data_IF_128216672864
#
_entry.id   IF_128216672864
#
_cell.length_a   1.000
_cell.length_b   1.000
_cell.length_c   1.000
_cell.angle_alpha   90.00
_cell.angle_beta   90.00
_cell.angle_gamma   90.00
#
_symmetry.space_group_name_H-M   'P 1'
#
loop_
_entity.id
_entity.type
_entity.pdbx_description
1 polymer ?
#
# COMPACT_ATOMS: atom_id res chain seq x y z
N UNK A 1 25.48 -44.95 13.39
CA UNK A 1 25.23 -43.83 12.35
C UNK A 1 26.19 -43.49 12.10
N UNK A 2 26.55 -43.73 10.24
CA UNK A 2 27.81 -43.27 10.06
C UNK A 2 27.47 -41.78 9.16
N UNK A 3 28.10 -40.98 9.89
CA UNK A 3 27.73 -39.58 9.29
C UNK A 3 28.24 -39.37 8.14
N UNK A 4 27.41 -39.19 7.29
CA UNK A 4 27.76 -38.80 5.22
C UNK A 4 27.99 -37.74 5.90
N UNK A 5 29.44 -38.05 4.79
CA UNK A 5 30.94 -37.15 4.65
C UNK A 5 30.89 -36.13 3.57
N UNK A 6 29.28 -35.58 3.12
CA UNK A 6 29.28 -34.74 2.16
C UNK A 6 28.65 -33.33 2.31
N UNK A 7 29.07 -33.23 3.63
CA UNK A 7 28.00 -31.50 4.29
C UNK A 7 28.73 -30.36 4.21
N UNK A 8 30.02 -30.62 4.04
CA UNK A 8 31.22 -29.72 3.73
C UNK A 8 31.33 -29.23 2.29
N UNK A 9 30.30 -29.58 1.61
CA UNK A 9 30.38 -28.63 -0.26
C UNK A 9 28.89 -28.04 -0.27
N UNK A 10 27.89 -28.23 0.49
CA UNK A 10 26.90 -27.59 0.17
C UNK A 10 26.77 -25.96 0.25
N UNK A 11 26.64 -25.30 -0.85
CA UNK A 11 27.18 -23.75 -0.81
C UNK A 11 25.50 -23.20 -1.95
N UNK A 12 25.79 -22.06 -2.00
CA UNK A 12 24.87 -21.39 -2.67
C UNK A 12 25.06 -21.40 -4.37
N UNK A 13 26.30 -21.72 -4.79
CA UNK A 13 26.77 -21.93 -6.21
C UNK A 13 26.79 -23.80 -6.71
N UNK A 14 26.53 -24.05 -5.25
CA UNK A 14 26.50 -26.04 -5.65
C UNK A 14 24.82 -25.74 -5.68
N UNK A 15 23.57 -25.06 -5.27
CA UNK A 15 22.78 -25.60 -5.62
C UNK A 15 22.25 -25.00 -6.38
N UNK A 16 22.69 -23.88 -7.25
CA UNK A 16 22.51 -22.71 -8.20
C UNK A 16 22.61 -23.48 -9.77
N UNK A 17 24.12 -24.46 -9.49
CA UNK A 17 24.18 -25.10 -10.14
C UNK A 17 23.33 -26.14 -11.52
N UNK A 18 22.57 -26.81 -10.35
CA UNK A 18 21.60 -28.03 -10.39
C UNK A 18 20.10 -27.36 -10.20
N UNK A 19 19.48 -26.95 -10.48
CA UNK A 19 18.69 -25.33 -9.69
C UNK A 19 18.34 -24.40 -10.03
N UNK A 20 17.36 -24.13 -11.46
CA UNK A 20 17.26 -22.63 -11.34
C UNK A 20 16.68 -22.02 -9.87
N UNK A 21 16.61 -20.80 -10.07
CA UNK A 21 16.43 -19.88 -9.04
C UNK A 21 14.51 -19.77 -9.83
N UNK A 22 14.71 -19.88 -10.36
CA UNK A 22 12.99 -19.82 -11.31
C UNK A 22 12.06 -21.29 -10.72
N UNK A 23 12.53 -22.20 -10.42
CA UNK A 23 12.34 -23.41 -9.81
C UNK A 23 12.26 -23.64 -8.37
N UNK A 24 13.36 -22.78 -8.01
CA UNK A 24 13.26 -22.76 -6.35
C UNK A 24 11.87 -22.01 -5.74
N UNK A 25 11.89 -20.94 -6.25
CA UNK A 25 10.58 -20.03 -6.59
C UNK A 25 9.29 -20.04 -6.27
N UNK A 26 9.45 -21.10 -8.17
CA UNK A 26 8.20 -21.69 -7.97
C UNK A 26 7.59 -22.79 -7.05
N UNK A 27 8.35 -23.96 -6.63
CA UNK A 27 8.59 -24.34 -5.61
C UNK A 27 8.01 -23.96 -4.10
N UNK A 28 8.64 -23.10 -3.50
CA UNK A 28 8.47 -22.56 -2.46
C UNK A 28 6.83 -21.56 -2.50
N UNK A 29 6.65 -21.14 -3.46
CA UNK A 29 5.34 -19.97 -3.43
C UNK A 29 4.69 -21.03 -3.78
N UNK A 30 4.37 -22.11 -4.07
CA UNK A 30 3.25 -22.91 -4.66
C UNK A 30 2.67 -22.26 -5.89
N UNK A 31 3.38 -21.43 -7.23
CA UNK A 31 3.37 -20.70 -8.10
C UNK A 31 4.06 -21.90 -9.51
N UNK A 32 2.99 -21.96 -10.18
CA UNK A 32 3.39 -22.83 -11.69
C UNK A 32 5.00 -22.01 -12.47
N UNK A 33 5.62 -22.55 -12.83
CA UNK A 33 6.70 -22.62 -13.11
C UNK A 33 6.53 -21.49 -14.33
N UNK A 34 6.26 -21.85 -15.38
CA UNK A 34 5.50 -20.79 -16.44
C UNK A 34 5.20 -19.77 -16.07
N UNK A 35 4.39 -19.26 -14.56
CA UNK A 35 3.73 -17.77 -14.26
C UNK A 35 5.08 -17.41 -14.07
N UNK A 36 5.60 -18.41 -13.39
CA UNK A 36 7.12 -17.23 -12.74
C UNK A 36 8.03 -16.92 -13.53
N UNK A 37 8.21 -17.73 -14.72
CA UNK A 37 8.99 -17.41 -16.12
C UNK A 37 8.09 -15.73 -16.73
N UNK A 38 6.75 -16.20 -17.58
CA UNK A 38 6.22 -15.30 -17.33
C UNK A 38 6.21 -13.62 -16.84
N UNK A 39 6.29 -13.91 -15.29
CA UNK A 39 6.36 -12.63 -14.78
C UNK A 39 7.71 -11.78 -15.11
N UNK A 40 8.98 -12.71 -15.58
CA UNK A 40 10.48 -12.01 -15.40
C UNK A 40 10.51 -11.82 -17.15
N UNK A 41 9.95 -12.42 -18.10
CA UNK A 41 10.00 -12.14 -19.31
C UNK A 41 8.87 -10.92 -19.01
N UNK A 42 7.67 -10.44 -19.09
CA UNK A 42 6.98 -9.42 -19.47
C UNK A 42 7.03 -8.54 -18.30
N UNK A 43 7.19 -8.72 -17.09
CA UNK A 43 7.56 -7.44 -15.66
C UNK A 43 6.14 -7.29 -15.42
N UNK A 44 5.12 -8.42 -15.49
CA UNK A 44 3.90 -7.95 -14.79
C UNK A 44 3.38 -8.46 -14.17
N UNK A 45 2.97 -7.60 -12.81
CA UNK A 45 2.31 -8.27 -10.89
C UNK A 45 1.19 -9.61 -11.25
N UNK A 46 1.34 -10.77 -10.29
CA UNK A 46 0.82 -11.40 -9.88
C UNK A 46 0.24 -11.16 -8.50
N UNK A 47 -0.76 -12.14 -8.98
CA UNK A 47 -2.00 -12.22 -7.30
C UNK A 47 -0.88 -12.23 -6.04
N UNK A 48 -0.32 -11.93 -4.46
CA UNK A 48 0.26 -11.95 -3.94
C UNK A 48 -0.09 -13.82 -3.08
N UNK A 49 0.98 -14.55 -2.84
CA UNK A 49 0.51 -15.42 -2.61
C UNK A 49 0.79 -15.80 -0.88
N UNK A 50 1.12 -14.41 -0.39
CA UNK A 50 1.04 -14.10 0.88
C UNK A 50 0.08 -13.36 1.34
N UNK A 51 -0.79 -13.04 1.09
CA UNK A 51 -2.13 -12.18 1.04
C UNK A 51 -3.37 -12.92 0.41
N UNK A 52 -4.46 -12.79 1.11
CA UNK A 52 -6.17 -13.11 0.78
C UNK A 52 -6.97 -11.53 0.19
N UNK A 53 -5.97 -10.88 0.45
CA UNK A 53 -6.63 -9.04 -0.10
C UNK A 53 -6.08 -8.83 -1.65
N UNK A 54 -5.53 -9.69 -1.68
CA UNK A 54 -5.11 -9.04 -3.47
C UNK A 54 -5.57 -9.41 -4.50
N UNK A 55 -6.66 -8.44 -4.93
CA UNK A 55 -7.21 -9.02 -5.98
C UNK A 55 -6.69 -8.94 -7.41
N UNK A 56 -5.63 -7.85 -7.47
CA UNK A 56 -5.17 -6.98 -8.69
C UNK A 56 -4.08 -7.16 -8.93
N UNK A 57 -3.55 -7.90 -8.25
CA UNK A 57 -2.34 -8.30 -8.19
C UNK A 57 -1.05 -7.56 -8.11
N UNK A 58 -0.05 -7.89 -7.10
CA UNK A 58 0.88 -6.59 -6.22
C UNK A 58 1.89 -7.42 -6.29
N UNK A 59 2.29 -8.67 -6.70
CA UNK A 59 3.54 -9.41 -6.38
C UNK A 59 4.56 -9.59 -7.65
N UNK A 60 5.41 -8.94 -7.53
CA UNK A 60 6.58 -9.26 -9.28
C UNK A 60 7.73 -10.12 -8.57
N UNK A 61 7.92 -10.99 -9.60
CA UNK A 61 9.13 -11.56 -9.92
C UNK A 61 9.86 -11.45 -10.97
N UNK A 62 11.50 -10.64 -10.41
CA UNK A 62 12.45 -10.20 -11.10
C UNK A 62 14.17 -10.43 -11.01
N UNK A 63 14.53 -10.23 -11.91
CA UNK A 63 16.30 -10.57 -11.64
C UNK A 63 16.58 -8.56 -11.53
N UNK A 64 17.18 -8.58 -10.78
CA UNK A 64 18.39 -7.73 -10.61
C UNK A 64 19.67 -7.81 -11.39
N UNK A 65 20.35 -6.48 -11.51
CA UNK A 65 21.04 -6.48 -11.89
C UNK A 65 22.47 -7.01 -12.11
N UNK A 66 22.42 -7.72 -11.11
CA UNK A 66 23.77 -8.92 -10.49
C UNK A 66 23.15 -10.31 -10.84
N UNK A 67 21.94 -10.55 -11.53
CA UNK A 67 21.75 -11.96 -12.14
C UNK A 67 20.65 -12.67 -10.53
N UNK A 68 20.16 -12.11 -9.64
CA UNK A 68 19.78 -12.46 -8.48
C UNK A 68 17.91 -12.07 -8.67
N UNK A 69 17.48 -13.64 -8.84
CA UNK A 69 15.91 -13.73 -8.52
C UNK A 69 15.27 -12.90 -7.34
N UNK A 70 14.23 -11.83 -7.39
CA UNK A 70 13.80 -11.07 -6.30
C UNK A 70 12.32 -11.01 -6.72
N UNK A 71 11.77 -11.25 -5.52
CA UNK A 71 10.31 -11.77 -5.40
C UNK A 71 9.82 -9.87 -4.19
N UNK A 72 9.48 -9.01 -4.87
CA UNK A 72 8.69 -8.49 -4.47
C UNK A 72 7.11 -8.22 -4.48
N UNK A 73 6.31 -7.95 -2.57
CA UNK A 73 5.34 -7.61 -2.87
C UNK A 73 4.74 -6.70 -2.20
N UNK A 74 4.34 -5.98 -3.55
CA UNK A 74 4.35 -4.15 -3.29
C UNK A 74 3.25 -3.84 -2.34
N UNK A 75 2.10 -4.48 -1.70
CA UNK A 75 1.08 -4.58 -0.69
C UNK A 75 1.21 -5.03 0.60
N UNK A 76 0.95 -5.17 1.84
CA UNK A 76 0.81 -5.01 2.98
C UNK A 76 1.81 -4.64 3.74
N UNK A 77 2.92 -5.83 4.23
CA UNK A 77 3.80 -5.01 5.40
C UNK A 77 5.15 -5.10 4.38
N UNK A 78 4.70 -5.66 3.15
CA UNK A 78 6.09 -5.21 2.25
C UNK A 78 7.19 -6.33 2.30
N UNK A 79 6.81 -7.47 1.20
CA UNK A 79 7.67 -8.80 1.06
C UNK A 79 8.46 -8.25 0.02
N UNK A 80 10.04 -8.51 0.65
CA UNK A 80 11.42 -7.93 -0.82
C UNK A 80 12.66 -8.65 -0.21
N UNK A 81 12.90 -10.08 -0.60
CA UNK A 81 14.13 -10.75 -0.57
C UNK A 81 14.33 -11.67 -2.12
N UNK A 82 15.85 -12.06 -2.06
CA UNK A 82 15.84 -12.82 -3.26
C UNK A 82 15.66 -14.62 -2.54
N UNK A 83 15.49 -15.22 -3.41
CA UNK A 83 15.17 -16.82 -3.71
C UNK A 83 15.43 -17.49 -2.19
N UNK A 84 16.77 -17.30 -1.58
CA UNK A 84 16.71 -17.80 -0.31
C UNK A 84 16.60 -16.66 1.01
N UNK A 85 15.65 -15.79 0.62
CA UNK A 85 14.89 -15.10 1.69
C UNK A 85 13.49 -15.96 1.85
N UNK A 86 12.99 -15.95 0.60
CA UNK A 86 11.66 -15.98 -0.24
C UNK A 86 11.91 -17.90 0.82
N UNK A 87 12.40 -19.10 0.48
CA UNK A 87 12.71 -19.98 1.09
C UNK A 87 13.05 -19.78 3.26
N UNK A 88 13.69 -18.93 3.26
CA UNK A 88 13.71 -18.62 4.73
C UNK A 88 12.14 -17.94 5.65
N UNK A 89 11.90 -17.56 4.61
CA UNK A 89 10.26 -17.10 5.15
C UNK A 89 8.95 -17.82 4.87
N UNK A 90 9.40 -19.11 4.19
CA UNK A 90 8.24 -19.61 4.32
C UNK A 90 8.67 -21.01 5.36
N UNK A 91 10.15 -21.28 5.58
CA UNK A 91 10.65 -22.38 6.25
C UNK A 91 10.20 -21.57 7.92
N UNK A 92 10.43 -20.06 8.30
CA UNK A 92 10.24 -19.61 9.18
C UNK A 92 8.50 -19.87 9.99
N UNK A 93 7.64 -20.06 8.91
CA UNK A 93 6.54 -20.32 9.16
C UNK A 93 6.15 -21.78 9.22
N UNK A 94 6.60 -22.57 8.28
CA UNK A 94 6.67 -24.21 8.39
C UNK A 94 7.06 -24.84 9.95
N UNK A 95 8.37 -24.30 10.66
CA UNK A 95 8.84 -24.29 11.72
C UNK A 95 8.99 -23.83 12.72
N UNK A 96 7.69 -22.87 12.61
CA UNK A 96 6.92 -21.83 13.83
C UNK A 96 8.43 -21.27 14.44
N UNK A 97 9.80 -20.87 13.45
CA UNK A 97 10.58 -20.23 14.62
C UNK A 97 11.21 -19.04 13.29
N UNK A 98 11.83 -17.92 13.69
CA UNK A 98 12.62 -17.34 13.03
C UNK A 98 13.96 -18.02 12.57
N UNK A 99 14.03 -17.83 11.02
CA UNK A 99 15.08 -18.46 9.99
C UNK A 99 15.81 -16.91 9.43
N UNK A 100 16.42 -16.95 9.08
CA UNK A 100 17.50 -15.96 8.77
C UNK A 100 18.56 -16.00 8.01
N UNK A 101 18.66 -15.67 6.47
CA UNK A 101 19.63 -16.06 5.57
C UNK A 101 20.99 -14.98 6.09
N UNK A 102 20.88 -14.11 6.92
CA UNK A 102 21.83 -13.71 7.87
C UNK A 102 22.85 -14.01 8.91
N UNK A 103 22.30 -15.79 8.89
CA UNK A 103 22.73 -15.76 10.63
C UNK A 103 23.07 -17.53 9.72
N UNK A 104 24.41 -18.15 9.84
CA UNK A 104 25.35 -18.50 9.10
C UNK A 104 24.02 -20.48 9.30
N UNK A 105 23.92 -20.60 10.78
CA UNK A 105 23.58 -22.21 10.70
C UNK A 105 21.94 -22.24 10.33
N UNK A 106 20.99 -20.61 9.95
CA UNK A 106 19.64 -20.71 9.20
C UNK A 106 20.11 -20.94 8.24
N UNK A 107 21.03 -20.35 7.19
CA UNK A 107 21.41 -20.11 6.19
C UNK A 107 21.38 -21.59 5.56
N UNK A 108 22.52 -22.00 6.39
CA UNK A 108 22.66 -23.90 6.18
C UNK A 108 21.61 -24.26 5.73
N UNK A 109 20.69 -23.98 6.94
CA UNK A 109 19.43 -24.91 6.80
C UNK A 109 18.95 -25.22 5.68
N UNK A 110 18.11 -23.43 5.20
CA UNK A 110 17.51 -22.94 4.10
C UNK A 110 18.66 -24.15 2.84
N UNK A 111 19.87 -24.15 2.89
CA UNK A 111 20.26 -25.12 1.40
C UNK A 111 20.11 -26.17 1.58
N UNK A 112 20.07 -26.71 3.09
CA UNK A 112 19.84 -28.04 3.33
C UNK A 112 18.46 -28.60 3.04
N UNK A 113 17.47 -27.48 2.91
CA UNK A 113 15.79 -28.28 2.97
C UNK A 113 15.98 -27.88 1.02
N UNK A 114 16.04 -26.82 0.61
CA UNK A 114 16.73 -26.74 -0.99
C UNK A 114 17.12 -27.84 -1.61
N UNK A 115 18.44 -28.61 -0.75
CA UNK A 115 19.01 -29.51 -1.12
C UNK A 115 18.19 -30.63 -1.45
N UNK A 116 17.81 -30.75 0.09
CA UNK A 116 16.55 -31.94 0.01
C UNK A 116 15.16 -32.45 -0.70
N UNK A 117 14.62 -30.91 -0.80
CA UNK A 117 13.52 -30.72 -2.15
C UNK A 117 13.71 -30.90 -3.62
N UNK A 118 15.05 -30.29 -3.23
CA UNK A 118 15.29 -30.76 -5.10
C UNK A 118 16.22 -31.88 -5.32
N UNK A 119 16.53 -33.14 -4.41
CA UNK A 119 17.27 -34.51 -4.05
C UNK A 119 17.34 -35.21 -5.31
N UNK A 120 15.78 -35.57 -5.62
CA UNK A 120 15.95 -36.06 -7.16
C UNK A 120 16.64 -35.70 -8.40
N UNK A 121 16.49 -33.81 -8.75
CA UNK A 121 17.01 -33.29 -9.47
C UNK A 121 18.68 -33.09 -9.16
N UNK A 122 19.11 -33.14 -8.18
CA UNK A 122 20.43 -32.94 -7.78
C UNK A 122 21.52 -34.44 -7.80
N UNK A 123 20.52 -35.42 -7.39
CA UNK A 123 21.56 -35.87 -7.16
C UNK A 123 20.59 -37.96 -7.05
N UNK A 124 19.53 -37.41 -8.05
CA UNK A 124 18.63 -39.11 -8.56
C UNK A 124 18.13 -39.71 -6.93
N UNK A 125 18.11 -39.05 -5.92
CA UNK A 125 17.43 -39.57 -5.08
C UNK A 125 16.06 -39.09 -4.43
N UNK A 126 15.48 -40.14 -4.52
CA UNK A 126 13.60 -39.68 -3.89
C UNK A 126 13.60 -39.62 -2.51
N UNK A 127 13.02 -38.98 -2.05
CA UNK A 127 12.85 -38.49 -0.72
C UNK A 127 11.16 -38.71 -0.56
N UNK A 128 11.58 -39.52 0.95
CA UNK A 128 9.75 -39.78 1.74
C UNK A 128 9.16 -38.72 2.23
N UNK A 129 9.82 -37.46 1.99
CA UNK A 129 8.98 -36.39 2.81
C UNK A 129 8.36 -35.44 2.19
N UNK A 130 7.43 -35.41 2.30
CA UNK A 130 5.90 -34.41 1.84
C UNK A 130 6.27 -32.83 2.11
N UNK A 131 7.30 -32.41 1.19
CA UNK A 131 7.68 -30.80 1.23
C UNK A 131 6.52 -30.15 0.99
N UNK A 132 5.10 -30.67 0.01
CA UNK A 132 4.80 -30.09 -0.85
C UNK A 132 3.08 -30.04 0.13
N UNK A 133 2.83 -30.17 0.73
CA UNK A 133 1.39 -30.17 1.87
C UNK A 133 2.47 -29.18 2.86
N UNK A 134 3.58 -29.00 3.52
CA UNK A 134 3.94 -28.62 4.41
C UNK A 134 4.03 -26.93 4.00
N UNK A 135 5.03 -26.85 2.97
CA UNK A 135 4.66 -25.66 1.94
C UNK A 135 3.46 -24.79 1.88
N UNK A 136 2.41 -25.92 1.17
CA UNK A 136 1.09 -25.31 0.87
C UNK A 136 0.29 -24.38 2.44
N UNK A 137 0.62 -25.84 3.12
CA UNK A 137 -0.03 -25.08 5.06
C UNK A 137 0.61 -23.98 5.19
N UNK A 138 2.23 -23.61 4.92
CA UNK A 138 2.83 -22.52 5.47
C UNK A 138 2.18 -21.51 4.74
N UNK A 139 1.69 -21.18 3.57
CA UNK A 139 1.54 -20.08 3.02
C UNK A 139 -0.32 -19.83 3.43
N UNK A 140 -0.73 -20.58 3.24
CA UNK A 140 -2.16 -20.70 3.39
C UNK A 140 -2.50 -19.98 5.04
N UNK A 141 -1.28 -20.65 6.31
CA UNK A 141 -0.88 -19.61 7.26
C UNK A 141 -0.77 -18.01 7.00
N UNK A 142 0.04 -18.26 6.25
CA UNK A 142 0.72 -16.45 6.31
C UNK A 142 -0.09 -16.07 5.19
N UNK A 143 -1.10 -16.53 4.33
CA UNK A 143 -2.27 -15.74 4.11
C UNK A 143 -3.16 -15.13 5.02
N UNK A 144 -3.06 -15.98 6.20
CA UNK A 144 -4.21 -15.78 7.25
C UNK A 144 -3.82 -15.16 8.41
N UNK A 145 -2.47 -14.57 8.08
CA UNK A 145 -1.48 -13.76 9.35
C UNK A 145 -1.12 -12.31 8.95
N UNK A 146 -2.38 -11.50 9.24
CA UNK A 146 -1.69 -9.80 9.34
C UNK A 146 -0.41 -9.81 10.00
N UNK A 147 0.55 -9.12 9.40
CA UNK A 147 1.57 -8.58 9.86
C UNK A 147 1.40 -7.63 11.04
N UNK A 148 1.85 -7.41 12.51
CA UNK A 148 1.52 -6.78 13.47
C UNK A 148 2.94 -5.98 13.64
N UNK A 149 2.43 -5.20 12.86
CA UNK A 149 3.74 -3.55 12.67
C UNK A 149 3.31 -2.73 14.18
N UNK A 150 4.70 -3.18 15.09
CA UNK A 150 4.78 -2.23 16.15
C UNK A 150 5.58 -0.77 15.68
N UNK A 151 5.56 -0.11 16.53
CA UNK A 151 6.07 1.60 16.36
C UNK A 151 6.82 1.63 17.83
N UNK A 152 8.26 2.00 17.34
CA UNK A 152 8.37 2.92 19.10
C UNK A 152 8.90 4.93 18.20
N UNK A 153 8.10 5.91 18.56
CA UNK A 153 8.06 6.61 18.50
C UNK A 153 9.18 7.60 18.92
N UNK A 154 9.69 8.66 17.90
CA UNK A 154 10.48 9.85 18.70
C UNK A 154 9.74 11.34 18.59
N UNK A 155 10.62 11.99 19.18
CA UNK A 155 9.99 13.49 18.95
C UNK A 155 10.43 14.01 17.56
N UNK A 156 9.26 15.12 17.24
CA UNK A 156 9.90 15.49 16.11
C UNK A 156 10.97 16.49 15.98
N UNK A 157 11.83 16.72 14.85
CA UNK A 157 13.27 17.53 14.71
C UNK A 157 13.12 18.46 13.84
N UNK A 158 14.11 19.22 13.31
CA UNK A 158 14.38 20.35 12.50
C UNK A 158 13.82 19.89 11.06
N UNK A 159 14.65 18.39 10.97
CA UNK A 159 14.22 18.01 9.32
C UNK A 159 12.74 17.73 8.98
N UNK A 160 12.23 16.67 10.17
CA UNK A 160 10.84 16.56 9.49
C UNK A 160 9.81 17.95 9.30
N UNK A 161 10.09 19.19 10.24
CA UNK A 161 9.72 20.67 9.70
C UNK A 161 9.87 21.16 8.60
N UNK A 162 11.03 20.66 8.28
CA UNK A 162 11.42 21.14 6.80
C UNK A 162 10.79 20.00 5.75
N UNK A 163 10.63 19.07 5.95
CA UNK A 163 10.16 17.64 4.73
C UNK A 163 8.29 18.14 5.03
N UNK A 164 7.91 18.52 5.78
CA UNK A 164 6.69 18.76 5.51
C UNK A 164 5.85 20.01 5.34
N UNK A 165 7.20 21.07 6.16
CA UNK A 165 6.65 22.41 5.29
C UNK A 165 6.35 22.42 3.67
N UNK A 166 7.86 21.91 2.96
CA UNK A 166 7.20 21.54 1.84
C UNK A 166 5.69 21.56 1.24
N UNK A 167 5.39 20.30 1.70
CA UNK A 167 3.67 20.19 1.16
C UNK A 167 2.96 21.16 2.14
N UNK A 168 3.27 22.32 2.79
CA UNK A 168 2.28 23.60 3.39
C UNK A 168 1.60 22.63 4.68
N UNK A 169 2.16 21.94 4.94
CA UNK A 169 1.94 20.92 6.39
C UNK A 169 2.61 20.94 7.68
N UNK A 170 2.22 21.55 8.55
CA UNK A 170 2.86 22.18 9.73
C UNK A 170 2.73 20.58 10.81
N UNK A 171 3.17 20.59 11.87
CA UNK A 171 3.84 19.51 12.97
C UNK A 171 2.44 19.37 14.16
N UNK A 172 1.69 20.95 14.44
CA UNK A 172 0.31 20.46 15.12
C UNK A 172 -0.76 19.48 13.97
N UNK A 173 -1.07 19.90 12.43
CA UNK A 173 -2.00 19.15 11.74
C UNK A 173 -1.46 18.26 11.80
N UNK A 174 -0.22 17.52 11.50
CA UNK A 174 0.47 15.89 11.40
C UNK A 174 -0.05 15.60 13.33
N UNK A 175 0.26 15.70 13.92
CA UNK A 175 -0.41 15.09 15.19
C UNK A 175 -1.97 15.13 15.77
N UNK A 176 -2.41 16.21 15.17
CA UNK A 176 -4.26 16.04 14.90
C UNK A 176 -4.39 14.58 13.62
N UNK A 177 -4.12 14.79 13.28
CA UNK A 177 -4.11 13.69 11.74
C UNK A 177 -3.30 12.02 12.36
N UNK A 178 -2.77 12.22 13.49
CA UNK A 178 -2.34 10.63 13.62
C UNK A 178 -1.22 10.59 12.88
N UNK A 179 -0.31 11.37 12.42
CA UNK A 179 1.23 11.25 11.47
C UNK A 179 2.27 10.89 13.15
N UNK A 180 3.35 10.10 13.00
CA UNK A 180 3.56 9.80 14.17
C UNK A 180 5.37 9.90 13.73
N UNK A 181 6.51 10.48 14.49
CA UNK A 181 7.64 10.00 13.64
C UNK A 181 8.33 8.82 14.20
N UNK A 182 8.81 7.82 13.45
CA UNK A 182 9.37 6.49 14.11
C UNK A 182 10.85 6.92 14.62
N UNK A 183 10.77 6.19 15.53
CA UNK A 183 12.84 6.07 15.63
C UNK A 183 12.85 4.58 15.23
N UNK A 184 11.52 3.59 15.70
CA UNK A 184 11.64 2.34 14.84
C UNK A 184 10.55 1.26 14.65
N UNK A 185 10.57 0.71 14.08
CA UNK A 185 9.89 -0.33 13.78
C UNK A 185 9.90 -1.57 13.74
N UNK A 186 9.17 -2.73 14.03
CA UNK A 186 9.45 -4.32 13.88
C UNK A 186 8.00 -4.66 13.33
N UNK A 187 8.30 -6.12 12.86
CA UNK A 187 7.00 -6.70 12.38
C UNK A 187 7.34 -7.70 13.10
N UNK A 188 5.59 -7.95 13.61
CA UNK A 188 5.99 -9.59 14.36
C UNK A 188 7.13 -9.50 15.46
N UNK A 189 7.38 -8.70 16.13
CA UNK A 189 7.83 -8.15 17.71
C UNK A 189 8.62 -9.62 18.30
N UNK A 190 7.74 -10.03 18.80
CA UNK A 190 7.14 -10.89 19.44
C UNK A 190 8.34 -12.52 19.13
N UNK A 191 8.24 -12.78 17.36
CA UNK A 191 9.15 -13.63 17.02
C UNK A 191 9.99 -13.24 16.07
N UNK A 192 9.83 -11.81 15.79
CA UNK A 192 11.30 -10.94 15.65
C UNK A 192 11.51 -9.55 15.92
N UNK A 193 12.18 -9.96 17.38
CA UNK A 193 12.69 -9.10 18.31
C UNK A 193 13.79 -7.90 17.35
N UNK A 194 14.37 -8.20 16.52
CA UNK A 194 15.12 -7.28 15.88
C UNK A 194 14.26 -6.36 15.04
N UNK A 195 14.64 -4.69 14.98
CA UNK A 195 13.76 -3.93 14.85
C UNK A 195 14.27 -4.12 13.04
N UNK A 196 13.65 -3.48 12.13
CA UNK A 196 13.26 -3.73 10.70
C UNK A 196 13.97 -2.39 10.20
N UNK A 197 13.96 -1.26 11.03
CA UNK A 197 14.51 -0.11 11.04
C UNK A 197 14.86 0.94 11.93
N UNK A 198 15.77 1.96 12.26
CA UNK A 198 16.50 2.59 13.09
C UNK A 198 16.24 3.89 11.81
N UNK A 199 15.79 5.14 13.13
CA UNK A 199 16.43 6.08 12.06
C UNK A 199 17.49 6.69 12.50
N UNK A 200 17.37 7.15 10.97
CA UNK A 200 18.62 7.96 10.25
C UNK A 200 18.09 9.32 9.35
N UNK A 201 19.04 10.49 9.75
CA UNK A 201 18.64 11.18 8.96
C UNK A 201 18.69 11.50 7.26
N UNK A 202 19.26 10.27 7.07
CA UNK A 202 19.24 9.80 5.29
C UNK A 202 17.96 9.34 5.10
N UNK A 203 17.42 8.58 6.18
CA UNK A 203 16.29 8.14 5.68
C UNK A 203 15.02 7.82 6.81
N UNK A 204 14.59 9.04 6.92
CA UNK A 204 13.26 9.37 8.10
C UNK A 204 11.92 8.64 7.89
N UNK A 205 11.39 8.30 8.63
CA UNK A 205 10.26 7.25 8.63
C UNK A 205 9.06 7.85 9.43
N UNK A 206 8.19 7.83 9.17
CA UNK A 206 7.00 8.54 9.47
C UNK A 206 6.04 7.30 9.67
N UNK A 207 4.74 7.10 10.33
CA UNK A 207 3.45 6.23 10.85
C UNK A 207 2.87 6.90 10.23
N UNK A 208 1.46 6.41 9.58
CA UNK A 208 -0.08 6.93 9.72
C UNK A 208 -0.70 6.05 10.60
N UNK A 209 -1.33 6.21 11.69
CA UNK A 209 -2.05 5.20 12.18
C UNK A 209 -3.68 5.89 11.98
N UNK A 210 -4.05 4.39 11.42
CA UNK A 210 -5.40 4.42 10.49
C UNK A 210 -6.67 3.70 11.28
N UNK A 211 -6.51 3.71 12.65
CA UNK A 211 -7.59 2.74 13.68
C UNK A 211 -6.80 1.76 14.01
N UNK A 212 -7.77 0.55 14.37
CA UNK A 212 -7.33 -0.40 15.21
C UNK A 212 -8.85 -1.52 14.23
N UNK A 213 -8.26 -2.49 13.90
CA UNK A 213 -9.33 -3.64 13.06
C UNK A 213 -9.77 -4.55 14.18
N UNK A 214 -10.89 -5.21 14.26
CA UNK A 214 -12.08 -6.09 15.17
C UNK A 214 -11.06 -6.57 16.52
N UNK A 215 -10.02 -6.76 16.49
CA UNK A 215 -8.71 -7.66 17.43
C UNK A 215 -7.98 -6.46 18.20
N UNK A 216 -8.25 -5.48 18.13
CA UNK A 216 -7.76 -4.28 18.86
C UNK A 216 -6.01 -3.90 18.38
N UNK A 217 -6.04 -4.49 17.11
CA UNK A 217 -4.40 -4.52 16.36
C UNK A 217 -4.49 -3.27 15.76
N UNK A 218 -3.68 -2.11 16.18
CA UNK A 218 -3.60 -0.71 15.20
C UNK A 218 -3.21 -1.15 13.68
N UNK A 219 -3.75 -0.76 12.90
CA UNK A 219 -3.93 -0.38 11.20
C UNK A 219 -2.90 0.69 11.09
N UNK A 220 -1.84 0.28 10.74
CA UNK A 220 -0.53 1.84 10.48
C UNK A 220 0.27 1.15 9.03
N UNK A 221 0.44 2.59 8.18
CA UNK A 221 1.19 2.47 6.98
C UNK A 221 2.30 3.31 7.45
N UNK A 222 3.48 3.01 7.44
CA UNK A 222 4.50 3.33 7.43
C UNK A 222 5.69 4.38 6.11
N UNK A 223 5.63 5.31 6.46
CA UNK A 223 5.91 6.57 4.99
C UNK A 223 7.49 6.89 5.19
N UNK A 224 8.41 6.55 3.87
CA UNK A 224 9.65 7.02 4.16
C UNK A 224 10.09 8.05 2.94
N UNK A 225 9.84 9.04 3.19
CA UNK A 225 9.69 10.32 2.14
C UNK A 225 10.89 10.11 1.14
N UNK A 226 12.10 9.87 1.44
CA UNK A 226 13.84 9.85 1.02
C UNK A 226 14.11 8.50 0.04
N UNK A 227 12.76 7.98 0.35
CA UNK A 227 13.25 6.10 -0.24
C UNK A 227 13.43 6.76 -1.67
N UNK A 228 14.16 6.02 -2.49
CA UNK A 228 14.03 5.69 -4.22
C UNK A 228 13.14 4.32 -4.12
N UNK A 229 12.53 4.29 -4.57
CA UNK A 229 10.84 3.47 -5.14
C UNK A 229 11.75 2.57 -5.78
N UNK A 230 12.63 2.35 -6.61
CA UNK A 230 13.81 1.36 -7.44
C UNK A 230 14.37 0.77 -6.69
N UNK A 231 15.00 1.16 -5.19
CA UNK A 231 15.43 0.39 -4.79
C UNK A 231 14.99 -0.50 -2.90
N UNK A 232 14.10 0.75 -2.96
CA UNK A 232 13.85 0.03 -1.51
C UNK A 232 12.17 0.91 -1.43
N UNK A 233 11.48 -0.28 -0.21
CA UNK A 233 10.33 0.42 -0.27
C UNK A 233 10.03 1.99 0.56
N UNK A 234 8.98 2.30 0.24
CA UNK A 234 8.79 3.83 0.09
C UNK A 234 7.63 3.96 1.01
N UNK A 235 7.16 2.66 1.22
CA UNK A 235 5.63 2.05 1.95
C UNK A 235 5.87 0.55 2.66
N UNK A 236 5.51 0.79 3.74
CA UNK A 236 5.24 -0.15 4.58
C UNK A 236 3.80 -0.68 5.47
N UNK A 237 2.80 -1.39 5.15
CA UNK A 237 1.45 -1.17 5.94
C UNK A 237 1.05 -2.83 6.46
N UNK A 238 0.35 -3.01 7.32
CA UNK A 238 -0.16 -4.28 7.70
C UNK A 238 -2.12 -4.21 7.29
N UNK A 239 -2.38 -3.10 6.74
CA UNK A 239 -4.07 -3.04 6.22
C UNK A 239 -4.17 -2.37 4.85
N UNK A 240 -5.31 -2.74 3.77
CA UNK A 240 -4.95 -2.45 2.79
C UNK A 240 -7.08 -1.58 3.50
N UNK A 241 -7.07 -0.31 3.25
CA UNK A 241 -8.39 0.14 4.11
C UNK A 241 -8.46 2.16 3.45
N UNK A 242 -9.43 2.24 3.39
CA UNK A 242 -9.57 3.97 2.88
C UNK A 242 -9.14 5.17 3.98
N UNK A 243 -8.30 5.53 3.77
CA UNK A 243 -7.41 6.20 4.86
C UNK A 243 -8.01 7.62 5.34
N UNK A 244 -7.81 8.11 6.28
CA UNK A 244 -8.48 9.49 6.89
C UNK A 244 -9.80 9.48 7.64
N UNK A 245 -10.65 8.52 7.53
CA UNK A 245 -11.49 7.76 7.89
C UNK A 245 -11.58 8.60 9.75
N UNK A 246 -10.64 8.53 10.44
CA UNK A 246 -10.77 8.85 11.60
C UNK A 246 -10.69 10.42 11.78
N UNK A 247 -10.12 11.08 10.47
CA UNK A 247 -10.58 12.60 10.80
C UNK A 247 -11.68 12.98 10.07
N UNK A 248 -12.56 12.34 10.08
CA UNK A 248 -13.73 12.99 9.06
C UNK A 248 -14.83 13.04 10.47
N UNK A 249 -14.53 13.65 11.46
CA UNK A 249 -15.48 13.75 12.61
C UNK A 249 -17.07 14.35 12.09
N UNK A 250 -16.77 14.91 11.44
CA UNK A 250 -18.95 15.71 10.97
C UNK A 250 -19.35 14.56 10.28
N UNK A 251 -20.77 15.07 10.34
CA UNK A 251 -21.57 14.61 9.46
C UNK A 251 -22.35 15.49 8.66
N UNK A 252 -21.87 16.83 8.25
CA UNK A 252 -22.61 17.75 7.57
C UNK A 252 -21.30 18.21 6.68
N UNK A 253 -20.69 17.26 5.99
CA UNK A 253 -19.81 17.61 5.29
C UNK A 253 -20.58 18.32 3.69
N UNK A 254 -20.34 19.28 3.00
CA UNK A 254 -20.58 19.69 1.74
C UNK A 254 -19.90 18.57 0.77
N UNK A 255 -18.74 18.37 0.87
CA UNK A 255 -17.83 17.91 0.25
C UNK A 255 -17.32 16.99 1.08
N UNK A 256 -16.93 15.76 0.00
CA UNK A 256 -15.29 14.75 0.39
C UNK A 256 -14.91 14.57 -0.50
N UNK A 257 -13.27 14.92 -0.71
CA UNK A 257 -12.39 14.69 -1.53
C UNK A 257 -11.87 13.70 -1.28
N UNK A 258 -11.77 12.66 -2.47
CA UNK A 258 -11.05 11.44 -2.26
C UNK A 258 -9.98 11.78 -2.64
N UNK A 259 -8.60 12.04 -2.73
CA UNK A 259 -7.10 11.91 -2.93
C UNK A 259 -6.54 10.60 -3.27
N UNK A 260 -5.39 10.46 -4.01
CA UNK A 260 -5.15 9.53 -4.15
C UNK A 260 -3.47 9.27 -3.29
N UNK A 261 -2.96 10.10 -2.82
CA UNK A 261 -2.30 9.72 -1.14
C UNK A 261 -2.47 10.13 0.29
N UNK A 262 -1.65 10.07 1.19
CA UNK A 262 -1.58 9.98 2.34
C UNK A 262 -1.23 11.60 2.11
N UNK A 263 -0.11 11.64 1.29
CA UNK A 263 0.82 12.58 1.14
C UNK A 263 -0.34 13.83 0.45
N UNK A 264 -1.12 14.11 -0.53
CA UNK A 264 -2.17 14.87 -1.07
C UNK A 264 -3.28 15.39 -0.04
N UNK A 265 -3.71 14.08 0.87
CA UNK A 265 -4.32 14.39 1.59
C UNK A 265 -4.72 15.15 2.71
N UNK A 266 -3.20 15.08 3.23
CA UNK A 266 -2.76 15.99 4.13
C UNK A 266 -2.45 17.61 4.02
N UNK A 267 -1.65 17.64 2.51
CA UNK A 267 -1.63 18.58 1.90
C UNK A 267 -2.57 19.04 1.86
N UNK A 268 -3.67 18.88 0.99
CA UNK A 268 -5.00 19.38 0.67
C UNK A 268 -5.59 19.80 2.31
N UNK A 269 -5.97 18.83 3.02
CA UNK A 269 -6.65 19.11 4.34
C UNK A 269 -5.65 20.17 5.37
N UNK A 270 -4.58 20.36 5.09
CA UNK A 270 -3.72 21.34 5.91
C UNK A 270 -4.26 22.74 5.43
N UNK A 271 -4.23 22.50 4.10
CA UNK A 271 -4.26 23.96 3.38
C UNK A 271 -6.03 23.90 3.20
N UNK A 272 -6.83 23.44 3.64
CA UNK A 272 -8.83 23.82 3.47
C UNK A 272 -8.36 24.28 5.56
N UNK A 273 -7.43 23.63 6.20
CA UNK A 273 -8.01 24.12 8.08
C UNK A 273 -7.06 25.70 8.01
N UNK A 274 -6.55 26.09 7.02
CA UNK A 274 -6.23 27.65 6.98
C UNK A 274 -6.99 28.58 6.52
N UNK A 275 -7.91 27.88 5.51
CA UNK A 275 -8.27 28.77 4.36
C UNK A 275 -9.93 28.80 4.69
N UNK A 276 -10.88 29.99 4.67
CA UNK A 276 -12.30 29.44 4.35
C UNK A 276 -12.83 29.28 2.99
N UNK A 277 -13.34 28.92 2.40
CA UNK A 277 -14.12 28.68 1.31
C UNK A 277 -15.82 28.73 1.38
N UNK A 278 -16.15 29.19 0.62
CA UNK A 278 -18.00 29.18 0.54
C UNK A 278 -18.16 29.00 -0.71
N UNK A 279 -19.56 28.17 -0.34
CA UNK A 279 -20.34 27.78 -1.50
C UNK A 279 -21.57 29.07 -2.65
N UNK A 280 -21.95 28.55 -3.57
CA UNK A 280 -22.21 29.93 -4.00
C UNK A 280 -23.71 30.22 -3.61
N UNK A 281 -24.34 29.53 -2.43
CA UNK A 281 -24.68 30.43 -1.18
C UNK A 281 -24.33 31.84 -0.37
N UNK A 282 -22.90 31.59 -0.41
CA UNK A 282 -22.40 32.57 0.45
C UNK A 282 -21.92 31.90 1.65
N UNK A 283 -22.74 30.81 2.04
CA UNK A 283 -22.09 29.63 3.39
C UNK A 283 -20.72 29.08 3.60
N UNK A 284 -20.08 29.16 4.18
CA UNK A 284 -19.11 28.11 4.55
C UNK A 284 -19.24 27.02 4.60
N UNK A 285 -18.11 26.48 3.51
CA UNK A 285 -18.32 25.02 2.95
C UNK A 285 -17.71 24.14 4.19
N UNK A 286 -17.70 23.03 4.42
CA UNK A 286 -17.53 21.87 5.57
C UNK A 286 -16.56 21.19 4.25
N UNK A 287 -15.32 20.69 4.53
CA UNK A 287 -14.32 20.22 3.11
C UNK A 287 -14.28 19.09 3.70
N UNK A 288 -14.09 17.51 3.64
CA UNK A 288 -13.65 16.59 4.23
C UNK A 288 -12.77 15.88 3.35
N UNK A 289 -11.66 15.33 3.92
CA UNK A 289 -10.35 14.82 2.73
C UNK A 289 -10.29 13.54 3.38
N UNK A 290 -10.13 12.49 2.32
CA UNK A 290 -9.76 10.88 2.31
C UNK A 290 -8.90 10.41 1.38
N UNK A 291 -8.10 9.88 1.52
CA UNK A 291 -7.03 8.84 0.63
C UNK A 291 -7.33 7.19 -0.24
N UNK A 292 -7.19 6.87 -1.08
CA UNK A 292 -6.66 5.37 -1.30
C UNK A 292 -5.92 5.42 -1.03
N UNK A 293 -5.02 4.37 0.06
CA UNK A 293 -4.11 3.72 0.53
C UNK A 293 -2.94 3.11 -0.75
N UNK A 294 -3.96 2.64 -1.86
CA UNK A 294 -2.87 2.84 -2.92
C UNK A 294 -3.23 2.89 -4.19
N UNK A 295 -2.95 2.78 -5.35
CA UNK A 295 -3.31 2.76 -6.70
C UNK A 295 -4.05 1.94 -7.10
N UNK A 296 -4.66 0.43 -6.88
CA UNK A 296 -4.95 -0.28 -7.60
C UNK A 296 -6.58 -0.78 -6.56
N UNK A 297 -6.59 0.20 -5.25
CA UNK A 297 -7.59 0.18 -4.40
C UNK A 297 -8.86 0.44 -5.62
N UNK A 298 -9.83 -0.58 -5.08
CA UNK A 298 -11.37 -0.31 -5.30
C UNK A 298 -12.13 -0.11 -4.13
N UNK A 299 -12.54 1.52 -3.53
CA UNK A 299 -13.19 2.05 -2.84
C UNK A 299 -14.78 0.47 -2.80
N UNK A 300 -14.88 0.11 -1.59
CA UNK A 300 -15.78 -0.79 -0.84
C UNK A 300 -17.22 -0.14 -0.71
N UNK A 301 -18.06 -0.73 -0.75
CA UNK A 301 -19.10 -0.27 -0.98
C UNK A 301 -20.13 0.24 0.17
N UNK A 302 -19.13 -0.20 1.34
CA UNK A 302 -19.25 -0.41 3.04
C UNK A 302 -18.74 0.85 3.19
N UNK A 303 -17.61 1.44 2.80
CA UNK A 303 -16.74 2.38 2.51
C UNK A 303 -17.08 4.14 2.02
N UNK A 304 -18.08 3.14 0.86
CA UNK A 304 -18.59 4.44 0.16
C UNK A 304 -20.13 4.89 0.95
N UNK A 305 -20.94 3.91 1.68
CA UNK A 305 -21.69 3.98 2.30
C UNK A 305 -21.73 4.98 3.46
N UNK A 306 -20.61 4.46 4.20
CA UNK A 306 -20.19 5.16 5.28
C UNK A 306 -19.78 6.80 4.93
N UNK A 307 -18.94 7.26 3.62
CA UNK A 307 -18.98 8.75 3.60
C UNK A 307 -20.19 9.11 3.37
N UNK A 308 -21.08 8.39 2.39
CA UNK A 308 -22.20 9.25 2.12
C UNK A 308 -22.82 9.35 3.43
N UNK A 309 -23.16 8.91 4.26
CA UNK A 309 -23.60 9.18 5.71
C UNK A 309 -22.92 10.23 6.61
N UNK A 310 -21.83 10.88 6.08
CA UNK A 310 -21.09 12.27 6.96
C UNK A 310 -21.01 13.36 5.85
N UNK A 311 -22.05 13.15 4.99
CA UNK A 311 -22.66 14.39 4.14
C UNK A 311 -23.89 14.81 4.50
N UNK A 312 -24.07 16.17 4.36
CA UNK A 312 -24.90 16.78 4.66
C UNK A 312 -26.22 16.63 3.27
N UNK A 313 -27.13 17.01 3.10
CA UNK A 313 -28.78 16.28 2.21
C UNK A 313 -28.08 17.00 0.72
N UNK A 314 -27.59 17.69 0.59
CA UNK A 314 -26.69 18.08 -0.52
C UNK A 314 -25.29 18.10 -0.84
N UNK A 315 -24.93 17.08 0.20
CA UNK A 315 -23.47 17.37 -0.09
C UNK A 315 -22.93 16.13 -1.24
N UNK A 316 -21.49 16.28 -1.46
CA UNK A 316 -20.75 15.70 -2.80
C UNK A 316 -19.69 15.06 -2.64
N UNK A 317 -19.68 13.30 -2.80
CA UNK A 317 -18.14 13.18 -2.66
C UNK A 317 -17.63 13.24 -4.49
N UNK A 318 -16.42 13.38 -3.84
CA UNK A 318 -15.35 14.19 -5.38
C UNK A 318 -14.35 13.85 -5.48
N UNK A 319 -13.87 12.99 -6.77
CA UNK A 319 -12.24 12.35 -6.63
C UNK A 319 -11.04 13.01 -7.29
N UNK A 320 -10.18 13.59 -6.68
CA UNK A 320 -9.22 14.45 -7.27
C UNK A 320 -7.84 13.16 -7.37
N UNK A 321 -7.67 12.45 -8.29
CA UNK A 321 -6.42 11.13 -8.44
C UNK A 321 -5.51 11.85 -9.34
N UNK A 322 -4.52 11.28 -9.46
CA UNK A 322 -2.93 11.75 -10.09
C UNK A 322 -3.46 11.76 -11.62
N UNK A 323 -3.12 12.64 -12.93
CA UNK A 323 -3.18 12.31 -14.38
C UNK A 323 -2.50 11.47 -14.98
N UNK A 324 -2.45 10.39 -14.13
CA UNK A 324 -1.74 9.30 -15.48
C UNK A 324 -2.53 8.17 -15.70
N UNK A 325 -1.92 7.01 -16.01
CA UNK A 325 -3.37 5.79 -16.73
C UNK A 325 -3.47 5.42 -15.06
N UNK A 326 -3.41 4.94 -14.44
CA UNK A 326 -4.16 4.52 -13.02
C UNK A 326 -4.43 5.12 -12.27
N UNK A 327 -4.47 6.62 -11.92
CA UNK A 327 -5.39 7.05 -11.50
C UNK A 327 -6.79 7.76 -12.24
N UNK A 328 -6.46 7.62 -13.92
CA UNK A 328 -7.84 7.75 -14.50
C UNK A 328 -8.56 6.60 -14.74
N UNK A 329 -8.15 5.62 -14.42
CA UNK A 329 -8.71 4.30 -14.60
C UNK A 329 -9.41 4.11 -13.05
N UNK A 330 -8.59 4.65 -12.16
CA UNK A 330 -9.48 4.88 -10.90
C UNK A 330 -10.66 5.44 -10.38
N UNK A 331 -10.21 6.78 -11.50
CA UNK A 331 -11.33 7.72 -11.21
C UNK A 331 -12.96 7.63 -12.73
N UNK A 332 -12.38 6.55 -13.66
CA UNK A 332 -13.35 6.06 -14.07
C UNK A 332 -13.92 4.87 -13.34
N UNK A 333 -14.00 4.55 -12.76
CA UNK A 333 -14.52 3.07 -11.92
C UNK A 333 -15.20 3.34 -10.67
N UNK A 334 -14.40 4.64 -10.16
CA UNK A 334 -15.41 5.56 -9.00
C UNK A 334 -16.63 6.59 -9.47
N UNK A 335 -16.61 7.32 -11.04
CA UNK A 335 -17.85 7.19 -11.59
C UNK A 335 -18.66 6.68 -12.15
N UNK A 336 -18.58 5.24 -12.44
CA UNK A 336 -19.22 4.12 -13.01
C UNK A 336 -19.80 3.32 -12.29
N UNK A 337 -19.18 3.26 -11.16
CA UNK A 337 -19.64 2.41 -10.20
C UNK A 337 -20.40 2.94 -8.86
N UNK A 338 -20.08 4.48 -9.00
CA UNK A 338 -20.52 5.24 -7.19
C UNK A 338 -21.47 6.45 -7.52
N UNK A 339 -20.78 6.62 -8.80
CA UNK A 339 -21.10 8.02 -9.54
C UNK A 339 -20.12 9.14 -9.39
N UNK A 340 -19.43 8.66 -8.54
CA UNK A 340 -18.08 9.64 -7.73
C UNK A 340 -17.79 10.73 -9.22
N UNK A 341 -17.75 12.04 -9.19
CA UNK A 341 -17.37 13.17 -10.25
C UNK A 341 -16.09 13.24 -9.95
N UNK A 342 -15.16 13.05 -11.25
CA UNK A 342 -13.39 13.46 -10.89
C UNK A 342 -12.91 14.77 -11.26
N UNK A 343 -12.25 15.53 -11.29
CA UNK A 343 -11.14 16.48 -11.64
C UNK A 343 -9.91 15.95 -11.34
N UNK A 344 -8.68 16.52 -12.43
CA UNK A 344 -7.65 16.18 -12.91
C UNK A 344 -7.09 17.67 -13.02
N UNK A 345 -5.80 18.00 -12.46
CA UNK A 345 -5.28 19.03 -11.86
C UNK A 345 -4.54 19.15 -13.18
N UNK A 346 -3.72 18.29 -13.80
CA UNK A 346 -3.46 18.67 -15.24
C UNK A 346 -4.26 18.99 -16.23
N UNK A 347 -5.36 18.93 -16.16
CA UNK A 347 -5.99 18.62 -17.46
C UNK A 347 -6.78 20.13 -17.77
N UNK A 348 -7.09 21.20 -16.87
CA UNK A 348 -7.82 21.85 -17.06
C UNK A 348 -9.01 21.98 -17.73
N UNK A 349 -10.39 21.84 -17.11
CA UNK A 349 -11.31 21.76 -17.55
C UNK A 349 -12.37 22.91 -17.93
N UNK A 350 -13.22 23.05 -18.49
CA UNK A 350 -14.69 24.04 -18.38
C UNK A 350 -14.29 25.62 -17.68
N UNK A 351 -13.22 25.87 -17.83
CA UNK A 351 -12.39 27.22 -17.45
C UNK A 351 -11.86 27.32 -16.06
N UNK A 352 -11.49 25.94 -16.09
CA UNK A 352 -9.89 25.90 -15.21
C UNK A 352 -8.94 26.29 -15.42
N UNK A 353 -7.86 26.70 -14.62
CA UNK A 353 -6.75 26.78 -15.70
C UNK A 353 -5.87 25.46 -15.71
N UNK A 354 -5.11 25.24 -16.41
CA UNK A 354 -4.31 23.81 -16.59
C UNK A 354 -3.02 24.32 -15.27
N UNK A 355 -2.76 23.25 -14.03
CA UNK A 355 -1.67 23.64 -13.66
C UNK A 355 -0.65 22.90 -13.76
N UNK A 356 -0.22 22.05 -14.48
CA UNK A 356 0.84 21.55 -15.16
C UNK A 356 1.24 20.63 -13.83
N UNK A 357 0.78 19.99 -12.67
CA UNK A 357 1.20 19.38 -11.90
C UNK A 357 0.24 18.23 -11.60
N UNK A 358 0.94 17.05 -11.23
CA UNK A 358 1.06 15.37 -11.03
C UNK A 358 -0.31 15.25 -10.51
N UNK A 359 -0.12 16.17 -8.69
CA UNK A 359 -1.04 15.96 -7.62
C UNK A 359 -1.14 17.38 -6.94
N UNK A 360 -1.97 16.96 -6.28
CA UNK A 360 -2.28 18.42 -5.23
C UNK A 360 -1.20 18.84 -4.40
N UNK A 361 -0.11 17.72 -3.89
CA UNK A 361 0.96 18.29 -2.83
C UNK A 361 2.19 18.87 -3.93
N UNK A 362 2.22 18.49 -5.34
CA UNK A 362 3.01 19.28 -6.16
C UNK A 362 2.57 21.45 -6.35
N UNK A 363 1.02 21.16 -5.91
CA UNK A 363 0.81 22.29 -6.22
C UNK A 363 1.76 23.42 -5.54
N UNK A 364 1.68 23.37 -4.22
CA UNK A 364 2.74 23.80 -3.35
C UNK A 364 4.37 24.13 -4.05
N UNK A 365 4.79 23.17 -4.76
CA UNK A 365 6.29 23.52 -4.96
C UNK A 365 5.77 24.93 -6.16
N UNK A 366 5.01 24.89 -6.69
CA UNK A 366 4.76 25.63 -7.66
C UNK A 366 3.90 27.14 -7.45
N UNK A 367 3.22 27.02 -6.85
CA UNK A 367 2.15 28.02 -6.67
C UNK A 367 2.08 28.61 -5.39
N UNK A 368 1.57 30.11 -5.15
CA UNK A 368 1.30 30.68 -3.66
C UNK A 368 0.01 30.40 -3.20
N UNK A 369 0.01 30.53 -1.64
CA UNK A 369 -1.74 29.88 -1.49
C UNK A 369 -2.67 30.73 -2.21
N UNK A 370 -2.95 31.85 -2.62
CA UNK A 370 -3.89 32.10 -3.73
C UNK A 370 -4.34 31.80 -4.53
N UNK A 371 -3.46 31.13 -5.08
CA UNK A 371 -3.36 30.52 -6.68
C UNK A 371 -3.88 29.29 -6.09
N UNK A 372 -3.35 28.80 -5.22
CA UNK A 372 -4.10 27.09 -4.95
C UNK A 372 -5.79 27.27 -4.03
N UNK A 373 -6.08 28.81 -3.71
CA UNK A 373 -7.32 29.03 -2.87
C UNK A 373 -8.11 29.34 -4.33
N UNK A 374 -7.44 29.56 -5.78
CA UNK A 374 -8.13 29.73 -6.64
C UNK A 374 -8.77 28.35 -7.36
N UNK A 375 -7.61 27.45 -7.24
CA UNK A 375 -7.73 26.16 -7.89
C UNK A 375 -9.04 25.66 -6.81
N UNK A 376 -9.19 25.59 -5.46
CA UNK A 376 -10.24 24.83 -4.86
C UNK A 376 -11.67 25.57 -5.16
N UNK A 377 -11.28 26.78 -5.58
CA UNK A 377 -12.97 27.54 -5.68
C UNK A 377 -13.47 27.05 -6.81
N UNK A 378 -12.16 27.20 -8.08
CA UNK A 378 -12.49 26.81 -9.07
C UNK A 378 -13.46 25.15 -9.31
N UNK A 379 -12.39 24.54 -8.91
CA UNK A 379 -12.75 23.38 -8.41
C UNK A 379 -14.42 23.09 -7.85
N UNK A 380 -14.76 23.91 -6.97
CA UNK A 380 -15.92 23.23 -5.76
C UNK A 380 -16.93 24.15 -7.21
N UNK A 381 -16.49 25.49 -7.84
CA UNK A 381 -17.72 25.59 -8.88
C UNK A 381 -17.83 25.04 -9.82
N UNK A 382 -17.20 24.49 -10.81
CA UNK A 382 -17.13 23.13 -11.57
C UNK A 382 -18.03 22.09 -11.02
N UNK A 383 -18.09 21.72 -9.89
CA UNK A 383 -18.38 20.45 -9.82
C UNK A 383 -19.87 20.69 -9.54
N UNK A 384 -20.82 22.08 -9.19
CA UNK A 384 -21.45 22.48 -8.98
C UNK A 384 -21.92 22.51 -10.12
N UNK A 385 -21.96 23.07 -11.08
CA UNK A 385 -22.11 23.87 -12.25
C UNK A 385 -23.24 22.52 -13.05
N UNK A 386 -21.67 21.25 -12.79
CA UNK A 386 -21.78 20.10 -13.78
C UNK A 386 -22.15 18.78 -13.26
N UNK A 387 -22.14 18.99 -12.11
CA UNK A 387 -23.19 17.90 -11.77
C UNK A 387 -24.09 18.02 -10.35
N UNK A 388 -24.50 19.08 -9.96
CA UNK A 388 -25.71 19.20 -9.16
C UNK A 388 -26.92 19.12 -10.08
N UNK A 389 -26.49 19.17 -11.27
CA UNK A 389 -28.27 19.78 -12.47
C UNK A 389 -28.79 18.13 -12.39
N UNK A 390 -27.52 17.23 -12.56
CA UNK A 390 -27.86 15.72 -12.64
C UNK A 390 -27.81 14.61 -11.46
N UNK A 391 -28.58 15.69 -10.11
CA UNK A 391 -28.42 14.66 -8.95
C UNK A 391 -29.82 13.80 -8.90
N UNK A 392 -31.03 14.43 -9.46
CA UNK A 392 -32.05 13.48 -9.89
C UNK A 392 -32.09 12.68 -10.29
N UNK A 393 -31.03 12.25 -11.61
CA UNK A 393 -30.64 10.64 -12.22
C UNK A 393 -29.87 10.00 -11.19
N UNK A 394 -29.00 10.84 -10.50
CA UNK A 394 -28.15 9.92 -9.67
C UNK A 394 -28.66 9.43 -8.82
N UNK A 395 -29.39 9.87 -7.90
CA UNK A 395 -30.15 9.51 -6.53
C UNK A 395 -31.13 8.72 -6.87
N UNK A 396 -32.16 8.53 -8.53
CA UNK A 396 -32.75 7.50 -8.88
C UNK A 396 -32.09 5.81 -9.23
N UNK A 397 -30.88 6.52 -9.92
CA UNK A 397 -29.57 5.02 -10.17
C UNK A 397 -29.40 4.44 -8.55
N UNK A 398 -28.90 5.05 -7.90
CA UNK A 398 -29.01 4.18 -6.38
C UNK A 398 -29.88 4.11 -5.54
N UNK A 399 -31.40 4.32 -5.38
CA UNK A 399 -32.07 4.12 -4.88
C UNK A 399 -32.45 2.49 -5.55
N UNK A 400 -32.04 2.44 -7.01
CA UNK A 400 -32.41 1.20 -7.55
C UNK A 400 -30.97 0.32 -6.97
N UNK A 401 -29.80 0.73 -6.95
CA UNK A 401 -29.05 -0.23 -5.98
C UNK A 401 -29.38 -0.75 -4.79
N UNK A 402 -30.07 0.28 -3.94
CA UNK A 402 -30.17 -0.14 -3.05
C UNK A 402 -31.37 -1.51 -2.12
N UNK A 403 -32.26 -1.11 -3.11
CA UNK A 403 -33.24 -2.14 -3.42
C UNK A 403 -33.28 -3.23 -3.89
N UNK A 404 -31.69 -3.64 -4.23
CA UNK A 404 -31.71 -4.79 -4.92
C UNK A 404 -30.59 -5.28 -3.63
N UNK A 405 -31.30 -6.28 -3.26
CA UNK A 405 -30.62 -7.13 -2.20
C UNK A 405 -29.36 -8.03 -2.97
N UNK A 406 -28.23 -7.32 -2.63
CA UNK A 406 -26.71 -7.93 -2.91
C UNK A 406 -26.74 -8.89 -1.79
N UNK A 407 -26.59 -10.19 -2.33
CA UNK A 407 -26.07 -11.65 -1.82
C UNK A 407 -24.47 -11.00 -0.95
N UNK A 408 -24.46 -11.20 0.14
CA UNK A 408 -23.01 -11.50 0.88
C UNK A 408 -21.96 -12.12 0.55
#
# INVERSE_FOLDING_TARGET
>A
MKRNANTSKLTKAFIESRVSQEEIVSKYLDIPLEVVRDCIEHNHLITSVFRDDDTDGSMGIAYNAKGRLKVRDFGGAGFFDDVYGVVAYVLSIVYERPISTNNKQDFYFVLSHIYRTFSYQIDNHVNDYDVDESIKNALVKARNKKAIIEIVPRSWNRQDKAIWAKLNVDLNYLNTHFVIPVEQYYIDRVTNPTPKYKDAKSDPCYAYMLGRNKSGVYLIKLYFPLRDRTKELKFVTNCNVLEGLPNLEREDYDYIIITKSSKDRLSLGSHLSKHIFYGADGKTLNIGVVNLPSENYRLKANEYTWLRKRLNNEGMIVSLLDFDRTGRDGADYLLETYGIPYLFITRGEFGLENYECKDFADLHDKFNNDEIDTFIRETIRYVEIRYRKDKSDTDAYFKRLSDCDLPY
#
